data_IF_571087886592
#
_entry.id   IF_571087886592
#
_cell.length_a   1.000
_cell.length_b   1.000
_cell.length_c   1.000
_cell.angle_alpha   90.00
_cell.angle_beta   90.00
_cell.angle_gamma   90.00
#
_symmetry.space_group_name_H-M   'P 1'
#
loop_
_entity.id
_entity.type
_entity.pdbx_description
1 polymer ?
#
# COMPACT_ATOMS: atom_id res chain seq x y z
N UNK A 1 36.77 34.20 7.99
CA UNK A 1 35.29 33.47 8.51
C UNK A 1 35.69 31.64 7.93
N UNK A 2 35.86 30.71 8.83
CA UNK A 2 35.98 29.84 8.32
C UNK A 2 34.58 29.12 7.81
N UNK A 3 34.11 28.98 6.92
CA UNK A 3 33.12 27.85 6.13
C UNK A 3 33.37 26.52 6.35
N UNK A 4 32.38 25.37 7.17
CA UNK A 4 32.88 24.13 6.61
C UNK A 4 31.79 23.55 5.74
N UNK A 5 32.22 23.28 4.69
CA UNK A 5 31.48 22.66 3.87
C UNK A 5 30.79 20.85 4.40
N UNK A 6 29.39 21.30 4.90
CA UNK A 6 29.21 20.01 4.94
C UNK A 6 28.75 19.46 3.38
N UNK A 7 29.44 18.38 2.99
CA UNK A 7 28.63 17.42 2.15
C UNK A 7 27.21 17.05 2.97
N UNK A 8 26.26 16.79 1.98
CA UNK A 8 25.44 15.86 2.40
C UNK A 8 25.76 14.80 2.24
N UNK A 9 25.86 14.04 3.61
CA UNK A 9 26.42 12.59 3.81
C UNK A 9 25.20 11.59 3.84
N UNK A 10 24.05 12.20 3.60
CA UNK A 10 23.02 11.23 3.40
C UNK A 10 21.78 12.14 2.09
N UNK A 11 21.24 12.00 1.40
CA UNK A 11 19.86 12.32 0.89
C UNK A 11 18.54 11.91 1.52
N UNK A 12 17.65 12.80 1.56
CA UNK A 12 16.66 12.10 2.26
C UNK A 12 15.44 11.47 1.29
N UNK A 13 15.95 10.94 0.20
CA UNK A 13 15.52 10.26 -0.92
C UNK A 13 16.03 9.18 -0.71
N UNK A 14 17.06 9.28 0.21
CA UNK A 14 17.78 7.65 0.07
C UNK A 14 17.31 6.71 1.51
N UNK A 15 16.32 7.50 2.53
CA UNK A 15 16.08 7.28 3.47
C UNK A 15 14.60 6.28 3.87
N UNK A 16 13.61 6.77 2.98
CA UNK A 16 12.45 5.54 3.88
C UNK A 16 11.34 5.05 2.94
N UNK A 17 10.55 6.73 2.38
CA UNK A 17 9.25 6.04 1.51
C UNK A 17 9.15 5.05 0.55
N UNK A 18 10.44 4.91 -0.44
CA UNK A 18 10.06 3.87 -1.79
C UNK A 18 10.34 2.77 -1.23
N UNK A 19 10.79 2.30 0.13
CA UNK A 19 11.17 0.97 0.08
C UNK A 19 9.94 0.54 0.59
N UNK A 20 8.57 0.69 1.42
CA UNK A 20 7.52 0.29 2.29
C UNK A 20 6.56 0.38 0.49
N UNK A 21 6.46 1.05 -0.24
CA UNK A 21 5.73 0.72 -1.39
C UNK A 21 6.01 -0.26 -2.27
N UNK A 22 7.46 -0.48 -2.57
CA UNK A 22 8.31 -1.73 -3.39
C UNK A 22 7.74 -2.42 -2.59
N UNK A 23 8.11 -2.83 -1.39
CA UNK A 23 8.01 -4.00 -0.30
C UNK A 23 6.35 -4.43 -0.63
N UNK A 24 5.25 -3.64 -0.75
CA UNK A 24 4.07 -3.70 -0.86
C UNK A 24 3.71 -4.30 -2.04
N UNK A 25 4.71 -3.45 -2.96
CA UNK A 25 4.29 -4.02 -4.66
C UNK A 25 5.15 -5.53 -4.99
N UNK A 26 6.26 -5.92 -4.52
CA UNK A 26 6.68 -7.43 -4.34
C UNK A 26 5.55 -8.49 -3.86
N UNK A 27 4.75 -8.11 -2.79
CA UNK A 27 4.04 -9.12 -2.00
C UNK A 27 2.72 -8.95 -2.89
N UNK A 28 2.65 -8.28 -3.27
CA UNK A 28 1.16 -8.43 -4.46
C UNK A 28 1.48 -8.75 -5.76
N UNK A 29 2.53 -8.66 -6.07
CA UNK A 29 2.57 -9.43 -7.24
C UNK A 29 3.37 -11.03 -7.10
N UNK A 30 3.93 -11.44 -5.98
CA UNK A 30 4.46 -12.80 -5.54
C UNK A 30 3.38 -13.20 -4.52
N UNK A 31 1.98 -12.98 -4.58
CA UNK A 31 0.60 -13.50 -3.82
C UNK A 31 0.32 -14.49 -4.81
N UNK A 32 -0.09 -15.93 -4.77
CA UNK A 32 -0.70 -17.04 -5.36
C UNK A 32 -2.35 -16.52 -5.30
N UNK A 33 -2.66 -15.55 -4.90
CA UNK A 33 -4.15 -15.05 -4.41
C UNK A 33 -4.84 -15.06 -5.39
N UNK A 34 -4.64 -14.61 -6.58
CA UNK A 34 -5.78 -14.41 -7.69
C UNK A 34 -6.82 -15.74 -7.84
N UNK A 35 -6.94 -17.07 -7.45
CA UNK A 35 -8.21 -17.86 -7.15
C UNK A 35 -8.79 -17.36 -6.25
N UNK A 36 -8.33 -16.68 -4.81
CA UNK A 36 -9.26 -16.37 -3.97
C UNK A 36 -10.02 -14.96 -4.62
N UNK A 37 -9.40 -14.27 -4.65
CA UNK A 37 -9.54 -12.92 -5.37
C UNK A 37 -11.14 -13.13 -6.19
N UNK A 38 -10.31 -13.87 -7.69
CA UNK A 38 -11.59 -13.98 -8.02
C UNK A 38 -12.73 -14.66 -8.03
N UNK A 39 -13.09 -15.97 -6.72
CA UNK A 39 -13.96 -16.23 -6.19
C UNK A 39 -14.39 -14.86 -5.44
N UNK A 40 -14.22 -14.46 -4.61
CA UNK A 40 -14.65 -13.33 -4.26
C UNK A 40 -15.22 -12.45 -4.95
N UNK A 41 -14.59 -12.01 -6.36
CA UNK A 41 -15.03 -11.43 -7.20
C UNK A 41 -16.68 -12.32 -7.69
N UNK A 42 -16.78 -13.15 -7.79
CA UNK A 42 -18.14 -13.95 -8.47
C UNK A 42 -19.23 -14.27 -7.63
N UNK A 43 -18.45 -13.88 -5.75
CA UNK A 43 -19.60 -13.96 -5.05
C UNK A 43 -20.34 -12.59 -4.58
N UNK A 44 -19.40 -11.78 -5.36
CA UNK A 44 -20.12 -10.54 -4.62
C UNK A 44 -21.24 -10.26 -4.49
N UNK A 45 -21.99 -10.79 -5.01
CA UNK A 45 -23.74 -11.10 -5.43
C UNK A 45 -23.75 -9.29 -5.56
N UNK A 46 -25.49 -8.85 -5.15
CA UNK A 46 -25.99 -7.66 -5.53
C UNK A 46 -25.71 -6.45 -4.92
N UNK A 47 -24.53 -6.65 -3.54
CA UNK A 47 -24.66 -5.81 -2.57
C UNK A 47 -24.01 -4.35 -2.97
N UNK A 48 -23.52 -3.50 -1.87
CA UNK A 48 -22.48 -2.46 -2.21
C UNK A 48 -21.64 -2.79 -2.93
N UNK A 49 -21.36 -2.12 -4.65
CA UNK A 49 -20.19 -1.84 -5.65
C UNK A 49 -19.57 -0.37 -5.32
N UNK A 50 -19.31 0.10 -4.26
CA UNK A 50 -18.51 1.14 -4.76
C UNK A 50 -16.53 1.08 -4.96
N UNK A 51 -16.35 -0.04 -4.51
CA UNK A 51 -14.86 -0.18 -4.58
C UNK A 51 -15.02 -1.94 -4.94
N UNK A 52 -13.78 -1.99 -5.89
CA UNK A 52 -13.25 -2.88 -6.83
C UNK A 52 -13.08 -4.05 -5.74
N UNK A 53 -13.05 -5.53 -5.82
CA UNK A 53 -13.03 -6.56 -4.41
C UNK A 53 -11.43 -6.80 -4.62
N UNK A 54 -10.67 -6.66 -5.57
CA UNK A 54 -9.42 -6.96 -5.69
C UNK A 54 -8.34 -5.30 -4.94
N UNK A 55 -9.23 -4.28 -5.06
CA UNK A 55 -8.70 -2.87 -4.07
C UNK A 55 -8.88 -3.05 -2.85
N UNK A 56 -9.84 -3.62 -2.48
CA UNK A 56 -9.99 -3.82 -0.93
C UNK A 56 -9.36 -5.04 -0.40
N UNK A 57 -8.96 -6.08 -1.10
CA UNK A 57 -8.19 -7.19 -0.94
C UNK A 57 -6.43 -6.22 -0.56
N UNK A 58 -5.91 -6.01 -1.73
CA UNK A 58 -4.61 -5.10 -1.87
C UNK A 58 -4.90 -4.77 -0.68
N UNK A 59 -5.47 -3.54 -0.27
CA UNK A 59 -5.52 -2.72 1.00
C UNK A 59 -5.42 -3.49 2.26
N UNK A 60 -6.23 -4.93 2.50
CA UNK A 60 -5.73 -5.43 3.36
C UNK A 60 -4.48 -6.48 3.85
N UNK A 61 -3.93 -6.61 2.38
CA UNK A 61 -2.72 -7.10 2.98
C UNK A 61 -1.73 -5.89 3.25
N UNK A 62 -1.66 -4.73 2.18
CA UNK A 62 -0.81 -3.29 2.97
C UNK A 62 -1.37 -3.30 4.32
N UNK A 63 -2.10 -3.06 4.81
CA UNK A 63 -2.40 -3.64 6.31
C UNK A 63 -1.53 -4.42 6.86
N UNK A 64 -1.76 -5.58 6.55
CA UNK A 64 -0.72 -6.23 7.22
C UNK A 64 0.97 -6.21 7.41
N UNK A 65 1.28 -5.65 5.94
CA UNK A 65 2.64 -5.54 5.61
C UNK A 65 3.46 -4.24 6.10
N UNK A 66 2.45 -3.35 6.17
CA UNK A 66 2.37 -1.91 6.98
C UNK A 66 2.20 -2.25 8.12
N UNK A 67 1.82 -3.40 8.92
CA UNK A 67 1.76 -3.74 10.74
C UNK A 67 0.27 -1.93 11.25
N UNK A 68 -0.48 -2.37 10.44
CA UNK A 68 -1.49 -1.22 10.63
C UNK A 68 -2.62 -1.79 12.20
N UNK A 69 -2.37 -1.50 13.23
CA UNK A 69 -3.18 -1.29 14.72
C UNK A 69 -4.83 -1.98 13.95
N UNK A 70 -5.12 -1.11 13.28
CA UNK A 70 -6.59 -1.29 13.06
C UNK A 70 -7.11 -1.13 11.99
N UNK A 71 -8.46 -1.40 11.49
CA UNK A 71 -9.03 -0.83 10.11
C UNK A 71 -8.64 0.31 10.11
N UNK A 72 -9.44 1.44 10.92
CA UNK A 72 -9.38 2.54 10.93
C UNK A 72 -7.96 3.43 10.59
N UNK A 73 -7.28 2.86 11.04
CA UNK A 73 -5.54 3.45 11.19
C UNK A 73 -5.19 2.75 9.69
N UNK A 74 -5.84 1.49 8.92
CA UNK A 74 -5.56 1.77 7.77
C UNK A 74 -6.24 2.65 6.45
N UNK A 75 -7.94 3.03 6.60
CA UNK A 75 -8.57 3.95 6.26
C UNK A 75 -7.76 5.61 6.58
N UNK A 76 -6.97 5.87 7.50
CA UNK A 76 -6.61 6.89 7.44
C UNK A 76 -5.06 7.06 6.50
N UNK A 77 -4.51 6.00 6.58
CA UNK A 77 -3.58 6.07 5.64
C UNK A 77 -3.96 6.05 3.59
N UNK A 78 -4.88 5.32 3.33
CA UNK A 78 -5.35 5.27 2.45
C UNK A 78 -5.98 6.89 2.19
N UNK A 79 -6.39 7.31 2.80
CA UNK A 79 -6.96 8.62 2.46
C UNK A 79 -6.16 9.83 2.23
N UNK A 80 -4.68 9.70 3.42
CA UNK A 80 -3.19 10.80 3.43
C UNK A 80 -2.63 10.07 2.17
N UNK A 81 -2.76 9.03 2.08
CA UNK A 81 -1.62 8.28 0.42
C UNK A 81 -1.95 7.95 -0.66
N UNK A 82 -2.23 9.01 -1.77
CA UNK A 82 -2.88 8.76 -2.77
C UNK A 82 -1.82 7.29 -3.62
N UNK A 83 -0.71 7.36 -3.43
CA UNK A 83 0.21 6.57 -4.22
C UNK A 83 0.12 5.01 -3.48
N UNK A 84 -0.15 4.74 -2.18
CA UNK A 84 -0.63 3.99 -1.71
C UNK A 84 -2.17 3.20 -2.41
N UNK A 85 -3.16 4.36 -2.64
CA UNK A 85 -4.31 3.97 -3.19
C UNK A 85 -4.14 3.34 -4.74
N UNK A 86 -3.28 4.20 -5.49
CA UNK A 86 -3.06 3.64 -6.49
C UNK A 86 -2.34 2.20 -6.55
N UNK A 87 -1.50 1.89 -5.85
CA UNK A 87 -1.28 0.61 -5.71
C UNK A 87 -1.73 -0.61 -5.83
N UNK A 88 -2.96 -0.15 -4.42
CA UNK A 88 -3.83 -0.85 -4.10
C UNK A 88 -4.78 -1.03 -5.54
N UNK A 89 -5.16 -0.14 -6.57
CA UNK A 89 -6.17 -0.03 -7.53
C UNK A 89 -7.38 0.41 -6.92
N UNK A 90 -7.56 1.43 -6.08
CA UNK A 90 -8.85 2.71 -5.92
C UNK A 90 -8.75 3.38 -6.65
#
# INVERSE_FOLDING_TARGET
MASIAQPLLFSWKDIDDSGDLAKLALVLESLPDENLVALLELRRSKGRNDYPVRACWNAMIAGIVYQHPSTESLLRELQRNPSLRELCGF
#
